data_IF_338966713171
#
_entry.id   IF_338966713171
#
_cell.length_a   1.000
_cell.length_b   1.000
_cell.length_c   1.000
_cell.angle_alpha   90.00
_cell.angle_beta   90.00
_cell.angle_gamma   90.00
#
_symmetry.space_group_name_H-M   'P 1'
#
loop_
_entity.id
_entity.type
_entity.pdbx_description
1 polymer ?
#
# COMPACT_ATOMS: atom_id res chain seq x y z
N UNK A 1 -3.48 -18.60 22.78
CA UNK A 1 -2.18 -18.64 22.44
C UNK A 1 -1.55 -18.75 21.00
N UNK A 2 -0.56 -17.55 21.08
CA UNK A 2 -0.12 -17.32 19.38
C UNK A 2 0.25 -18.82 19.41
N UNK A 3 0.45 -19.32 17.84
CA UNK A 3 1.60 -20.52 18.34
C UNK A 3 2.03 -20.54 16.92
N UNK A 4 2.44 -19.35 16.76
CA UNK A 4 3.62 -19.55 14.84
C UNK A 4 3.79 -17.69 14.65
N UNK A 5 4.75 -17.93 14.06
CA UNK A 5 5.66 -16.51 14.03
C UNK A 5 4.64 -15.37 12.86
N UNK A 6 3.63 -15.92 11.97
CA UNK A 6 2.65 -14.71 11.12
C UNK A 6 1.91 -14.30 12.10
N UNK A 7 0.85 -14.91 13.16
CA UNK A 7 0.50 -14.28 13.96
C UNK A 7 1.12 -13.20 15.08
N UNK A 8 2.58 -13.13 15.25
CA UNK A 8 3.15 -12.49 15.96
C UNK A 8 3.55 -11.28 14.51
N UNK A 9 3.83 -11.90 13.40
CA UNK A 9 3.55 -10.22 12.82
C UNK A 9 2.98 -9.49 12.54
N UNK A 10 1.38 -10.26 12.60
CA UNK A 10 0.07 -9.58 12.75
C UNK A 10 -0.13 -8.59 13.46
N UNK A 11 -0.04 -8.74 14.91
CA UNK A 11 -0.15 -7.76 16.14
C UNK A 11 0.99 -7.09 16.00
N UNK A 12 2.26 -7.34 16.02
CA UNK A 12 2.90 -6.42 15.73
C UNK A 12 3.03 -5.00 14.28
N UNK A 13 2.42 -5.55 13.55
CA UNK A 13 1.86 -4.87 12.23
C UNK A 13 0.79 -3.74 13.03
N UNK A 14 0.18 -3.94 13.65
CA UNK A 14 -0.84 -3.28 14.29
C UNK A 14 -0.47 -1.93 15.68
N UNK A 15 0.59 -2.96 16.19
CA UNK A 15 1.28 -1.87 17.24
C UNK A 15 2.20 -1.10 16.35
N UNK A 16 2.99 -1.39 15.86
CA UNK A 16 3.51 -0.21 14.57
C UNK A 16 2.90 0.64 14.07
N UNK A 17 1.60 0.08 13.13
CA UNK A 17 1.10 1.13 12.58
C UNK A 17 0.31 1.98 13.95
N UNK A 18 -0.19 1.85 14.66
CA UNK A 18 -0.95 3.05 15.89
C UNK A 18 0.47 3.57 16.68
N UNK A 19 1.37 3.02 16.99
CA UNK A 19 2.01 3.55 18.45
C UNK A 19 3.62 4.16 17.68
N UNK A 20 4.00 3.98 16.68
CA UNK A 20 5.20 3.95 16.27
C UNK A 20 5.97 3.29 16.86
N UNK A 21 6.91 3.16 15.93
CA UNK A 21 8.32 2.53 16.01
C UNK A 21 9.10 2.67 17.24
N UNK A 22 9.35 3.59 17.84
CA UNK A 22 9.58 4.04 19.08
C UNK A 22 9.02 4.59 20.54
N UNK A 23 7.54 3.83 20.08
CA UNK A 23 7.24 3.71 21.07
C UNK A 23 6.30 2.19 21.49
N UNK A 24 6.40 1.47 20.52
CA UNK A 24 5.86 -0.28 20.12
C UNK A 24 7.31 -0.52 20.69
N UNK A 25 7.28 -0.77 22.38
CA UNK A 25 8.19 -1.46 22.84
C UNK A 25 8.00 -2.71 22.53
N UNK A 26 8.87 -3.51 22.85
CA UNK A 26 9.27 -4.95 23.00
C UNK A 26 7.81 -5.35 24.11
N UNK A 27 7.50 -4.85 24.68
CA UNK A 27 6.59 -5.42 26.11
C UNK A 27 5.29 -4.88 25.93
N UNK A 28 5.15 -4.10 24.52
CA UNK A 28 3.70 -3.54 24.41
C UNK A 28 3.37 -4.43 23.17
N UNK A 29 4.47 -5.00 22.22
CA UNK A 29 4.13 -5.94 21.40
C UNK A 29 3.75 -7.49 21.88
N UNK A 30 4.33 -7.57 22.99
CA UNK A 30 4.24 -9.17 23.98
C UNK A 30 2.79 -8.84 24.15
N UNK A 31 2.55 -8.13 24.95
CA UNK A 31 1.30 -7.72 25.40
C UNK A 31 0.10 -8.06 24.41
N UNK A 32 0.62 -7.23 22.94
CA UNK A 32 -0.40 -7.42 22.36
C UNK A 32 -0.57 -9.02 21.83
N UNK A 33 0.83 -9.72 21.69
CA UNK A 33 0.50 -10.82 21.11
C UNK A 33 -0.14 -11.62 22.36
N UNK A 34 -0.33 -11.48 23.16
CA UNK A 34 -0.84 -12.42 24.70
C UNK A 34 0.40 -13.34 24.95
N UNK A 35 1.54 -12.74 24.64
CA UNK A 35 2.80 -13.31 25.12
C UNK A 35 3.64 -12.75 26.18
N UNK A 36 4.61 -13.89 27.06
CA UNK A 36 5.57 -12.98 27.79
C UNK A 36 7.00 -12.58 26.87
N UNK A 37 7.29 -11.15 27.27
CA UNK A 37 8.52 -10.87 26.79
C UNK A 37 9.44 -11.97 26.35
N UNK A 38 9.75 -12.66 27.36
CA UNK A 38 10.61 -13.85 26.76
C UNK A 38 9.67 -15.09 25.76
N UNK A 39 8.75 -14.89 25.74
CA UNK A 39 7.80 -15.74 24.44
C UNK A 39 8.27 -14.86 22.99
N UNK A 40 7.99 -13.23 23.11
CA UNK A 40 8.05 -12.55 21.66
C UNK A 40 9.62 -13.07 21.36
N UNK A 41 10.75 -12.96 22.14
CA UNK A 41 12.09 -13.08 22.58
C UNK A 41 12.37 -14.62 21.36
N UNK A 42 11.19 -15.26 21.61
CA UNK A 42 12.00 -16.77 21.12
C UNK A 42 11.51 -16.83 19.26
N UNK A 43 10.69 -15.83 19.01
CA UNK A 43 10.28 -15.49 17.50
C UNK A 43 11.02 -14.48 17.12
N UNK A 44 11.42 -13.18 17.59
CA UNK A 44 12.22 -12.16 17.37
C UNK A 44 12.62 -11.69 18.53
N UNK A 45 14.34 -11.46 18.52
CA UNK A 45 15.13 -11.47 19.67
C UNK A 45 15.35 -10.00 19.63
N UNK A 46 15.16 -9.12 18.73
CA UNK A 46 15.26 -7.75 18.27
C UNK A 46 14.35 -7.11 17.79
N UNK A 47 13.47 -5.92 18.02
CA UNK A 47 12.57 -4.86 18.02
C UNK A 47 12.95 -4.54 16.26
N UNK A 48 14.19 -4.63 15.98
CA UNK A 48 14.63 -4.30 14.21
C UNK A 48 14.41 -5.38 14.02
N UNK A 49 14.31 -6.33 13.56
CA UNK A 49 14.32 -7.76 13.12
C UNK A 49 12.70 -8.11 12.67
N UNK A 50 11.97 -8.03 13.69
CA UNK A 50 10.54 -7.72 13.91
C UNK A 50 9.76 -6.83 12.71
N UNK A 51 10.46 -5.65 13.23
CA UNK A 51 10.03 -4.45 12.47
C UNK A 51 10.08 -4.60 10.97
N UNK A 52 11.78 -5.12 10.02
CA UNK A 52 11.89 -5.67 9.06
C UNK A 52 10.73 -6.71 8.24
N UNK A 53 10.74 -7.70 9.11
CA UNK A 53 9.62 -8.79 9.06
C UNK A 53 8.10 -8.39 8.73
N UNK A 54 7.76 -7.42 9.19
CA UNK A 54 6.90 -7.01 9.34
C UNK A 54 6.23 -6.45 8.07
N UNK A 55 7.34 -5.36 7.54
CA UNK A 55 7.56 -4.37 6.62
C UNK A 55 7.72 -4.97 5.56
N UNK A 56 8.96 -6.00 4.99
CA UNK A 56 8.52 -7.11 4.07
C UNK A 56 7.41 -7.79 3.76
N UNK A 57 6.10 -8.38 5.21
CA UNK A 57 5.60 -8.81 4.93
C UNK A 57 4.05 -8.08 4.35
N UNK A 58 3.90 -6.85 4.94
CA UNK A 58 2.84 -6.09 4.73
C UNK A 58 2.78 -4.56 4.29
N UNK A 59 4.50 -4.25 3.81
CA UNK A 59 4.23 -3.33 2.76
C UNK A 59 5.37 -3.24 1.99
N UNK A 60 6.26 -4.40 1.27
CA UNK A 60 6.87 -4.47 0.31
C UNK A 60 6.28 -5.59 -0.14
N UNK A 61 5.91 -6.46 0.40
CA UNK A 61 5.11 -8.12 -0.33
C UNK A 61 3.71 -7.60 -0.95
N UNK A 62 3.30 -6.83 0.09
CA UNK A 62 1.22 -6.63 -0.39
C UNK A 62 1.69 -5.50 -1.58
N UNK A 63 2.28 -5.22 -1.73
CA UNK A 63 2.10 -3.81 -3.23
C UNK A 63 3.05 -4.45 -4.17
N UNK A 64 3.61 -5.84 -4.13
CA UNK A 64 3.89 -6.48 -5.41
C UNK A 64 3.02 -6.95 -6.50
N UNK A 65 3.22 -6.07 -7.97
CA UNK A 65 1.80 -6.33 -8.88
C UNK A 65 1.43 -7.98 -8.64
N UNK A 66 1.95 -9.25 -8.62
CA UNK A 66 1.65 -10.11 -8.38
C UNK A 66 0.84 -10.71 -7.60
N UNK A 67 0.89 -9.59 -5.99
CA UNK A 67 0.41 -10.03 -4.91
C UNK A 67 -0.93 -9.12 -4.94
N UNK A 68 -1.09 -7.76 -5.95
CA UNK A 68 -1.59 -6.81 -5.56
C UNK A 68 -3.06 -6.74 -6.42
N UNK A 69 -2.28 -7.07 -8.00
CA UNK A 69 -2.91 -7.23 -8.78
C UNK A 69 -3.28 -8.01 -9.51
N UNK A 70 -4.63 -8.70 -10.02
CA UNK A 70 -4.74 -9.66 -10.93
C UNK A 70 -5.34 -9.62 -12.20
N UNK A 71 -4.07 -8.92 -12.69
CA UNK A 71 -4.84 -8.51 -14.65
C UNK A 71 -4.77 -9.39 -15.20
N UNK A 72 -6.19 -9.10 -16.12
CA UNK A 72 -6.66 -10.29 -17.18
C UNK A 72 -5.81 -9.51 -18.65
N UNK A 73 -5.98 -10.27 -19.73
CA UNK A 73 -5.61 -9.42 -20.54
C UNK A 73 -6.62 -8.31 -20.55
N UNK A 74 -6.22 -6.93 -21.02
CA UNK A 74 -7.31 -5.42 -21.34
C UNK A 74 -7.01 -5.24 -22.99
N UNK A 75 -7.80 -4.67 -23.09
CA UNK A 75 -8.14 -4.45 -24.65
C UNK A 75 -8.41 -2.69 -24.69
N UNK A 76 -8.25 -2.41 -23.45
CA UNK A 76 -8.74 -0.75 -23.44
C UNK A 76 -8.14 0.19 -21.88
N UNK A 77 -7.67 1.60 -22.24
CA UNK A 77 -7.09 2.02 -21.12
C UNK A 77 -8.62 2.16 -19.68
N UNK A 78 -9.70 1.89 -19.93
CA UNK A 78 -10.96 1.96 -19.12
C UNK A 78 -10.68 0.71 -18.38
N UNK A 79 -10.53 -0.49 -19.14
CA UNK A 79 -10.34 -1.61 -18.58
C UNK A 79 -9.24 -1.95 -17.51
N UNK A 80 -8.08 -1.28 -17.84
CA UNK A 80 -6.89 -1.43 -17.22
C UNK A 80 -7.46 -0.43 -15.88
N UNK A 81 -7.67 1.24 -16.04
CA UNK A 81 -7.98 1.54 -14.75
C UNK A 81 -9.11 0.59 -14.11
N UNK A 82 -10.10 -0.26 -14.51
CA UNK A 82 -10.99 -0.95 -13.55
C UNK A 82 -10.36 -2.28 -12.90
N UNK A 83 -9.24 -2.76 -13.82
CA UNK A 83 -8.46 -3.82 -12.61
C UNK A 83 -7.44 -3.28 -11.75
N UNK A 84 -6.54 -1.79 -12.20
CA UNK A 84 -6.08 -1.26 -10.90
C UNK A 84 -6.77 -0.83 -9.87
N UNK A 85 -7.97 -0.10 -10.01
CA UNK A 85 -8.82 0.13 -9.12
C UNK A 85 -9.10 -1.28 -7.97
N UNK A 86 -9.45 -2.23 -8.70
CA UNK A 86 -10.08 -3.49 -8.30
C UNK A 86 -8.63 -4.37 -7.08
N UNK A 87 -7.66 -3.88 -7.67
CA UNK A 87 -6.35 -4.37 -6.98
C UNK A 87 -6.37 -3.25 -5.81
N UNK A 88 -6.18 -2.21 -5.89
CA UNK A 88 -5.85 -1.40 -4.47
C UNK A 88 -7.31 -1.16 -3.71
N UNK A 89 -8.36 -1.73 -4.44
CA UNK A 89 -9.73 -1.82 -3.02
C UNK A 89 -8.98 -3.07 -2.68
N UNK A 90 -8.77 -4.52 -3.29
CA UNK A 90 -8.63 -5.69 -2.57
C UNK A 90 -7.74 -5.29 -1.84
N UNK A 91 -6.17 -4.45 -1.46
CA UNK A 91 -5.37 -4.22 -0.62
C UNK A 91 -5.88 -3.38 0.31
N UNK A 92 -6.47 -2.02 0.05
CA UNK A 92 -7.12 -1.63 0.83
C UNK A 92 -7.78 -2.45 2.35
N UNK A 93 -8.63 -3.46 1.58
CA UNK A 93 -9.77 -3.95 2.51
C UNK A 93 -8.79 -5.22 3.22
N UNK A 94 -7.91 -5.70 2.81
CA UNK A 94 -7.22 -6.32 3.63
C UNK A 94 -6.30 -6.00 4.42
N UNK A 95 -5.86 -4.47 4.26
CA UNK A 95 -4.96 -3.80 5.35
C UNK A 95 -5.92 -3.03 6.21
N UNK A 96 -6.86 -2.82 6.20
CA UNK A 96 -7.90 -2.20 6.99
C UNK A 96 -8.80 -3.50 7.94
N UNK A 97 -8.54 -5.34 7.84
CA UNK A 97 -8.74 -6.31 8.23
C UNK A 97 -7.72 -6.68 9.37
N UNK A 98 -6.45 -5.95 8.87
CA UNK A 98 -5.33 -6.51 9.50
C UNK A 98 -5.26 -5.31 10.53
N UNK A 99 -5.31 -4.16 10.51
CA UNK A 99 -5.13 -3.22 11.27
C UNK A 99 -6.58 -2.98 12.35
N UNK A 100 -7.51 -3.43 11.95
CA UNK A 100 -8.95 -3.24 12.84
C UNK A 100 -9.27 -4.49 13.57
N UNK A 101 -8.40 -4.25 15.10
CA UNK A 101 -8.81 -5.24 15.75
C UNK A 101 -9.73 -4.65 16.61
N UNK A 102 -10.80 -3.73 16.64
CA UNK A 102 -11.88 -3.09 17.02
C UNK A 102 -11.31 -2.52 18.27
N UNK A 103 -10.23 -1.59 17.91
CA UNK A 103 -9.61 -0.51 19.00
C UNK A 103 -8.97 0.50 18.33
N UNK A 104 -9.78 1.72 17.94
CA UNK A 104 -9.47 2.43 17.18
C UNK A 104 -9.46 3.66 18.09
N UNK A 105 -8.96 4.33 19.09
CA UNK A 105 -8.83 5.34 20.09
C UNK A 105 -8.56 6.71 19.25
N UNK A 106 -7.87 6.96 18.27
CA UNK A 106 -7.77 8.21 17.38
C UNK A 106 -8.90 8.73 16.42
N UNK A 107 -9.85 7.77 16.00
CA UNK A 107 -10.70 7.32 15.15
C UNK A 107 -10.12 7.88 13.94
N UNK A 108 -8.55 7.36 13.55
CA UNK A 108 -8.42 7.71 12.30
C UNK A 108 -8.85 6.59 11.38
N UNK A 109 -8.59 7.49 10.17
CA UNK A 109 -8.73 6.31 8.82
C UNK A 109 -7.35 4.73 8.69
N UNK A 110 -7.81 4.09 8.56
CA UNK A 110 -6.63 2.86 8.78
C UNK A 110 -5.88 3.11 7.62
N UNK A 111 -6.11 4.26 6.14
CA UNK A 111 -5.35 4.62 5.38
C UNK A 111 -3.96 5.29 6.22
N UNK A 112 -4.80 6.11 7.20
CA UNK A 112 -3.53 7.00 7.53
C UNK A 112 -2.61 6.38 8.61
N UNK A 113 -3.15 5.20 9.12
CA UNK A 113 -2.27 4.42 10.04
C UNK A 113 -1.03 3.61 9.38
N UNK A 114 -1.83 2.93 8.06
CA UNK A 114 -0.55 3.15 6.92
C UNK A 114 0.16 3.81 6.40
N UNK A 115 -0.34 4.82 6.06
CA UNK A 115 0.95 6.48 5.85
C UNK A 115 1.77 6.59 6.88
N UNK A 116 1.08 6.20 8.04
CA UNK A 116 2.06 6.24 9.25
C UNK A 116 3.13 5.13 9.37
N UNK A 117 2.78 3.96 9.19
CA UNK A 117 3.65 3.04 8.76
C UNK A 117 4.61 3.54 7.67
N UNK A 118 4.40 4.18 6.70
CA UNK A 118 5.64 4.32 5.91
C UNK A 118 6.39 5.27 5.75
N UNK A 119 6.20 5.96 6.60
CA UNK A 119 6.79 7.32 7.09
C UNK A 119 8.21 6.79 8.26
N UNK A 120 7.60 5.52 9.22
CA UNK A 120 8.72 4.69 9.79
C UNK A 120 9.28 3.86 9.05
N UNK A 121 8.96 2.99 7.94
CA UNK A 121 9.60 2.51 7.04
C UNK A 121 10.72 3.28 6.63
N UNK A 122 10.56 4.53 5.96
CA UNK A 122 11.61 5.20 5.53
C UNK A 122 12.87 5.84 6.52
N UNK A 123 12.42 5.77 8.36
CA UNK A 123 13.47 5.96 9.01
C UNK A 123 13.74 5.14 9.36
N UNK A 124 13.65 3.29 9.32
CA UNK A 124 13.98 2.21 10.15
C UNK A 124 14.41 1.39 9.40
N UNK A 125 13.68 0.87 8.24
CA UNK A 125 14.57 0.39 7.38
C UNK A 125 15.64 0.11 6.98
N UNK A 126 16.52 -0.86 7.06
CA UNK A 126 17.90 -0.79 5.88
C UNK A 126 17.54 -1.04 4.35
N UNK A 127 18.53 -0.04 3.94
CA UNK A 127 18.31 0.25 2.82
C UNK A 127 17.41 0.25 2.21
N UNK A 128 15.76 0.99 2.90
CA UNK A 128 14.80 1.97 2.27
C UNK A 128 14.83 2.44 1.19
N UNK A 129 15.97 3.19 0.65
CA UNK A 129 15.43 3.56 -1.31
C UNK A 129 15.71 2.75 -2.00
N UNK A 130 16.71 2.06 -1.79
CA UNK A 130 16.57 0.94 -3.11
C UNK A 130 15.38 0.54 -3.61
N UNK A 131 14.68 -0.11 -2.21
CA UNK A 131 13.53 -0.96 -1.92
C UNK A 131 12.06 -0.23 -1.79
N UNK A 132 12.30 1.34 -1.75
CA UNK A 132 10.94 1.95 -2.32
C UNK A 132 10.85 2.64 -3.36
N UNK A 133 12.25 2.41 -4.44
CA UNK A 133 11.91 2.86 -5.61
C UNK A 133 11.99 1.62 -6.22
N UNK A 134 12.28 0.61 -6.01
CA UNK A 134 11.93 -0.43 -6.87
C UNK A 134 10.31 -0.84 -6.73
N UNK A 135 9.71 -0.07 -5.79
CA UNK A 135 8.18 -0.71 -5.76
C UNK A 135 7.75 0.58 -6.09
N UNK A 136 8.54 1.68 -5.99
CA UNK A 136 7.30 3.45 -6.92
C UNK A 136 7.68 2.47 -8.35
N UNK A 137 9.02 2.19 -9.06
CA UNK A 137 8.96 1.83 -10.25
C UNK A 137 7.82 0.58 -10.58
N UNK A 138 7.84 -0.15 -10.04
CA UNK A 138 6.67 -1.59 -10.69
C UNK A 138 5.59 -0.70 -10.91
N UNK A 139 4.55 0.49 -9.95
CA UNK A 139 3.24 0.58 -10.21
C UNK A 139 3.70 1.58 -11.39
N UNK A 140 4.05 2.24 -11.33
CA UNK A 140 4.63 3.18 -12.37
C UNK A 140 4.46 2.67 -13.55
N UNK A 141 5.65 1.21 -13.86
CA UNK A 141 5.70 0.60 -15.28
C UNK A 141 4.48 0.09 -15.25
N UNK A 142 3.45 -0.19 -14.73
CA UNK A 142 1.76 -0.33 -14.91
C UNK A 142 0.92 0.76 -16.40
N UNK A 143 1.35 1.73 -15.43
CA UNK A 143 0.77 3.11 -16.03
C UNK A 143 1.27 3.17 -17.23
N UNK A 144 2.69 3.22 -17.46
CA UNK A 144 3.39 3.16 -18.23
C UNK A 144 3.49 2.47 -19.21
N UNK A 145 3.34 1.21 -19.22
CA UNK A 145 2.37 -0.24 -20.30
C UNK A 145 1.23 0.27 -20.90
N UNK A 146 0.00 0.30 -19.89
CA UNK A 146 -1.32 1.12 -20.20
C UNK A 146 -1.31 1.97 -21.24
N UNK A 147 -0.73 3.32 -20.91
CA UNK A 147 -0.50 4.10 -21.72
C UNK A 147 0.19 4.30 -23.16
N UNK A 148 1.00 3.42 -22.66
CA UNK A 148 1.91 3.12 -24.23
C UNK A 148 0.83 2.38 -25.05
N UNK A 149 -0.02 1.27 -24.52
CA UNK A 149 -1.02 0.53 -25.16
C UNK A 149 -2.23 0.99 -25.64
N UNK A 150 -2.61 1.95 -25.24
CA UNK A 150 -3.49 3.28 -25.21
C UNK A 150 -3.16 3.66 -26.73
N UNK A 151 -1.90 4.47 -26.78
CA UNK A 151 -1.83 5.57 -27.29
C UNK A 151 -1.40 4.67 -29.05
N UNK A 152 -0.44 3.56 -28.79
CA UNK A 152 -0.09 2.59 -29.90
C UNK A 152 -1.57 1.94 -30.87
N UNK A 153 -2.77 1.81 -30.07
CA UNK A 153 -4.13 1.41 -30.89
C UNK A 153 -5.01 2.62 -31.09
N UNK A 154 -4.29 4.00 -30.64
CA UNK A 154 -5.19 5.15 -31.28
C UNK A 154 -5.87 5.46 -30.44
N UNK A 155 -6.14 5.14 -29.06
CA UNK A 155 -7.39 5.09 -28.07
C UNK A 155 -7.27 6.49 -27.67
N UNK A 156 -5.95 7.18 -27.42
CA UNK A 156 -5.59 7.87 -27.01
C UNK A 156 -4.98 9.00 -27.73
N UNK A 157 -4.97 10.47 -27.75
CA UNK A 157 -4.17 11.47 -28.70
C UNK A 157 -2.68 10.95 -28.97
N UNK A 158 -2.08 11.50 -30.17
CA UNK A 158 -0.89 11.09 -30.64
C UNK A 158 -0.06 11.98 -30.22
N UNK A 159 -0.74 13.13 -29.98
CA UNK A 159 0.80 14.14 -29.46
C UNK A 159 1.12 14.27 -28.23
N UNK A 160 0.57 12.92 -27.20
CA UNK A 160 1.09 12.91 -25.96
C UNK A 160 1.92 12.26 -25.95
N UNK A 161 2.78 12.90 -24.63
CA UNK A 161 4.04 12.50 -24.11
C UNK A 161 3.88 10.86 -22.72
N UNK A 162 4.16 9.85 -23.24
CA UNK A 162 3.53 8.85 -22.77
C UNK A 162 4.42 9.30 -21.15
N UNK A 163 5.12 9.25 -21.01
CA UNK A 163 5.67 9.13 -19.69
C UNK A 163 5.46 10.26 -18.79
N UNK A 164 4.82 11.41 -19.22
CA UNK A 164 4.54 12.07 -18.17
C UNK A 164 2.93 12.31 -18.23
N UNK A 165 1.90 11.33 -19.07
CA UNK A 165 0.90 10.86 -19.16
C UNK A 165 0.91 10.02 -18.09
N UNK A 166 1.56 9.13 -18.01
CA UNK A 166 1.77 8.08 -17.40
C UNK A 166 1.63 8.50 -15.71
N UNK A 167 2.78 9.63 -15.75
CA UNK A 167 2.55 9.96 -14.28
C UNK A 167 1.78 10.74 -13.39
N UNK A 168 0.87 11.35 -14.90
CA UNK A 168 -0.16 12.31 -13.80
C UNK A 168 -1.37 10.79 -13.80
N UNK A 169 -1.75 10.03 -13.85
CA UNK A 169 -2.14 9.02 -13.79
C UNK A 169 -2.14 8.06 -12.22
N UNK A 170 -0.70 8.20 -12.27
CA UNK A 170 -0.12 7.61 -10.86
C UNK A 170 -0.18 8.68 -9.87
N UNK A 171 0.14 9.61 -10.28
CA UNK A 171 0.16 10.97 -9.19
C UNK A 171 -1.07 11.41 -8.89
N UNK A 172 -2.32 11.46 -9.57
CA UNK A 172 -3.89 11.12 -8.96
C UNK A 172 -4.30 9.95 -8.04
N UNK A 173 -3.48 9.04 -8.58
CA UNK A 173 -3.85 7.82 -7.05
C UNK A 173 -2.99 8.36 -6.11
N UNK A 174 -1.69 8.57 -5.98
CA UNK A 174 -1.06 9.07 -4.41
C UNK A 174 -1.30 10.14 -3.90
N UNK A 175 -1.94 11.24 -4.38
CA UNK A 175 -2.13 12.38 -4.31
C UNK A 175 -3.74 12.55 -3.39
N UNK A 176 -5.08 11.50 -4.03
CA UNK A 176 -5.80 11.49 -3.78
C UNK A 176 -6.02 10.34 -2.28
N UNK A 177 -4.87 9.29 -2.41
CA UNK A 177 -4.51 8.37 -1.28
C UNK A 177 -4.50 9.04 0.00
N UNK A 178 -3.01 9.84 -0.16
CA UNK A 178 -2.88 10.89 0.97
C UNK A 178 -3.96 11.75 1.51
N UNK A 179 -4.17 12.88 0.68
CA UNK A 179 -5.33 14.01 1.09
C UNK A 179 -6.21 12.71 1.74
N UNK A 180 -7.33 12.00 1.03
CA UNK A 180 -8.25 11.37 2.46
C UNK A 180 -7.61 10.85 3.74
N UNK A 181 -6.51 10.24 3.37
CA UNK A 181 -6.31 9.60 4.46
C UNK A 181 -5.92 10.11 5.62
N UNK A 182 -6.44 11.49 5.76
CA UNK A 182 -6.46 12.55 6.69
C UNK A 182 -7.78 12.74 7.29
N UNK A 183 -8.86 11.93 6.13
CA UNK A 183 -10.19 11.96 6.74
C UNK A 183 -10.63 10.86 6.83
N UNK A 184 -11.48 9.88 6.23
CA UNK A 184 -12.35 8.60 5.98
C UNK A 184 -11.42 7.44 5.73
N UNK A 185 -10.40 7.86 4.60
CA UNK A 185 -9.28 7.17 3.81
C UNK A 185 -9.59 7.01 2.54
N UNK A 186 -9.18 6.45 1.60
CA UNK A 186 -9.23 6.50 0.37
C UNK A 186 -11.04 5.83 -0.25
N UNK A 187 -11.76 7.06 -1.25
CA UNK A 187 -12.14 6.29 -1.71
C UNK A 187 -12.09 6.00 -2.85
N UNK A 188 -12.67 4.50 -3.20
CA UNK A 188 -12.41 4.23 -4.46
C UNK A 188 -12.86 4.48 -5.72
N UNK A 189 -14.35 4.80 -5.32
CA UNK A 189 -15.21 4.92 -6.67
C UNK A 189 -14.79 6.71 -6.79
N UNK A 190 -14.45 7.43 -6.44
CA UNK A 190 -14.16 9.35 -6.39
C UNK A 190 -12.52 8.41 -6.87
N UNK A 191 -11.75 7.69 -6.84
CA UNK A 191 -10.42 7.61 -7.60
C UNK A 191 -10.75 6.83 -9.27
N UNK A 192 -11.70 6.05 -8.76
CA UNK A 192 -12.15 5.71 -10.18
C UNK A 192 -12.67 6.53 -11.45
N UNK A 193 -13.41 7.54 -10.98
CA UNK A 193 -14.03 8.91 -11.41
C UNK A 193 -13.06 9.84 -11.88
N UNK A 194 -11.84 9.87 -10.90
CA UNK A 194 -10.90 10.89 -11.15
C UNK A 194 -10.16 10.24 -12.18
N UNK A 195 -10.06 9.20 -12.55
CA UNK A 195 -8.84 8.65 -13.11
C UNK A 195 -9.95 8.20 -14.45
N UNK A 196 -10.84 8.04 -14.98
CA UNK A 196 -12.10 7.90 -15.89
C UNK A 196 -12.06 9.83 -16.37
N UNK A 197 -12.10 10.95 -15.41
CA UNK A 197 -12.41 12.15 -15.85
C UNK A 197 -10.60 12.42 -17.05
N UNK A 198 -9.29 12.04 -16.14
CA UNK A 198 -8.45 12.19 -16.92
C UNK A 198 -8.20 11.52 -18.26
N UNK A 199 -8.76 10.38 -18.48
CA UNK A 199 -9.11 9.23 -19.78
C UNK A 199 -9.70 10.51 -20.69
N UNK A 200 -11.30 10.78 -20.44
CA UNK A 200 -11.94 11.97 -21.33
C UNK A 200 -11.12 12.97 -21.18
N UNK A 201 -10.28 13.88 -21.09
CA UNK A 201 -9.31 14.65 -21.48
C UNK A 201 -8.29 14.13 -22.60
N UNK A 202 -8.07 13.16 -22.32
CA UNK A 202 -6.96 12.78 -23.27
C UNK A 202 -7.44 11.64 -24.47
N UNK A 203 -8.40 11.31 -24.56
CA UNK A 203 -9.15 10.54 -25.79
C UNK A 203 -8.93 10.65 -26.88
N UNK A 204 -8.83 10.06 -27.92
CA UNK A 204 -8.66 10.55 -29.56
C UNK A 204 -10.07 10.79 -29.87
#
# INVERSE_FOLDING_TARGET
>A
MITNRDEVLENALRVFAKLNYEKASQTEIAKACGLSKAGLLYYFPFKKDLFVAVVDKYVFDSQRPENKYQFSPFHSLPEFIGQYIAGVKKTMQQLINLLDDGYNPGKCSFNLYYFHLLTQVRLYYPDVEEKVKSCLKWDYQLWFTAIQQAREKGEIRQDLEVEQTASMFHHVFWGLSFEEAFSQGLDTEELLQKLHFLYSLIKA
#
